data_IF_191329269453
#
_entry.id   IF_191329269453
#
_cell.length_a   1.000
_cell.length_b   1.000
_cell.length_c   1.000
_cell.angle_alpha   90.00
_cell.angle_beta   90.00
_cell.angle_gamma   90.00
#
_symmetry.space_group_name_H-M   'P 1'
#
loop_
_entity.id
_entity.type
_entity.pdbx_description
1 polymer ?
#
# COMPACT_ATOMS: atom_id res chain seq x y z
N UNK A 1 -0.83 0.63 -11.30
CA UNK A 1 -2.27 -0.56 -9.70
C UNK A 1 -3.49 -0.53 -10.86
N UNK A 2 -2.93 -2.55 -10.85
CA UNK A 2 -4.60 -2.94 -12.23
C UNK A 2 -5.04 -2.77 -11.06
N UNK A 3 -6.14 -3.27 -12.19
CA UNK A 3 -8.29 -3.57 -11.50
C UNK A 3 -8.54 -4.04 -10.54
N UNK A 4 -7.13 -5.46 -10.62
CA UNK A 4 -7.44 -6.04 -9.75
C UNK A 4 -6.82 -6.02 -8.52
N UNK A 5 -6.25 -4.55 -7.77
CA UNK A 5 -5.87 -4.48 -6.77
C UNK A 5 -6.86 -3.87 -6.06
N UNK A 6 -7.22 -2.96 -6.65
CA UNK A 6 -8.67 -2.15 -6.22
C UNK A 6 -9.61 -3.19 -5.87
N UNK A 7 -9.99 -3.72 -6.30
CA UNK A 7 -11.02 -5.00 -6.22
C UNK A 7 -10.56 -6.51 -4.76
N UNK A 8 -9.32 -5.96 -4.89
CA UNK A 8 -9.09 -6.72 -3.03
C UNK A 8 -9.28 -5.83 -2.18
N UNK A 9 -8.94 -4.41 -2.51
CA UNK A 9 -9.23 -3.39 -1.35
C UNK A 9 -10.87 -3.50 -0.87
N UNK A 10 -11.96 -3.72 -2.10
CA UNK A 10 -12.79 -3.54 -1.80
C UNK A 10 -13.42 -5.11 -1.19
N UNK A 11 -13.05 -6.30 -1.82
CA UNK A 11 -13.27 -7.30 -0.64
C UNK A 11 -12.80 -7.27 0.35
N UNK A 12 -11.54 -6.64 1.32
CA UNK A 12 -10.84 -6.94 2.46
C UNK A 12 -11.93 -5.50 3.00
N UNK A 13 -12.70 -4.50 2.68
CA UNK A 13 -13.70 -3.71 3.30
C UNK A 13 -15.13 -4.10 3.21
N UNK A 14 -15.81 -5.14 2.21
CA UNK A 14 -16.65 -6.05 2.19
C UNK A 14 -16.81 -6.96 3.35
N UNK A 15 -15.54 -7.63 3.46
CA UNK A 15 -15.29 -8.80 4.73
C UNK A 15 -15.05 -8.11 6.24
N UNK A 16 -14.72 -7.14 6.17
CA UNK A 16 -14.62 -6.53 7.28
C UNK A 16 -15.86 -6.23 7.90
N UNK A 17 -16.38 -5.25 6.81
CA UNK A 17 -18.19 -5.32 7.56
C UNK A 17 -18.79 -5.88 7.68
N UNK A 18 -18.91 -7.06 6.97
CA UNK A 18 -19.91 -8.65 7.61
C UNK A 18 -19.50 -8.51 9.26
N UNK A 19 -17.99 -8.87 9.12
CA UNK A 19 -17.67 -9.41 10.43
C UNK A 19 -18.12 -8.52 11.63
N UNK A 20 -17.81 -7.02 11.35
CA UNK A 20 -18.19 -6.70 12.59
C UNK A 20 -19.55 -6.19 12.51
N UNK A 21 -20.34 -5.97 11.71
CA UNK A 21 -22.38 -6.42 11.40
C UNK A 21 -22.51 -7.30 12.46
N UNK A 22 -21.83 -8.70 11.63
CA UNK A 22 -22.30 -9.62 12.76
C UNK A 22 -21.63 -9.85 14.16
N UNK A 23 -20.95 -9.08 14.60
CA UNK A 23 -20.23 -9.13 16.16
C UNK A 23 -20.73 -7.56 16.65
N UNK A 24 -21.66 -7.23 16.01
CA UNK A 24 -22.29 -6.08 16.66
C UNK A 24 -23.37 -6.17 17.69
N UNK A 25 -23.83 -5.02 18.55
CA UNK A 25 -25.10 -5.66 19.40
C UNK A 25 -26.08 -5.35 19.31
N UNK A 26 -26.25 -5.23 17.21
CA UNK A 26 -27.36 -4.76 16.29
C UNK A 26 -28.23 -5.48 16.62
N UNK A 27 -29.70 -5.42 16.70
CA UNK A 27 -30.71 -6.45 16.14
C UNK A 27 -30.82 -7.30 14.77
N UNK A 28 -30.93 -8.00 14.98
CA UNK A 28 -31.46 -9.22 13.88
C UNK A 28 -31.68 -8.28 12.30
N UNK A 29 -32.48 -7.66 12.44
CA UNK A 29 -33.23 -6.24 11.18
C UNK A 29 -31.98 -5.47 11.09
N UNK A 30 -31.40 -5.00 11.90
CA UNK A 30 -30.66 -4.03 11.23
C UNK A 30 -29.19 -4.77 11.28
N UNK A 31 -28.97 -5.44 11.40
CA UNK A 31 -27.85 -6.34 10.81
C UNK A 31 -27.81 -6.64 9.59
N UNK A 32 -29.31 -7.15 9.06
CA UNK A 32 -29.68 -7.82 7.53
C UNK A 32 -29.98 -6.95 6.99
N UNK A 33 -30.39 -5.44 7.27
CA UNK A 33 -30.54 -4.21 6.63
C UNK A 33 -29.04 -3.90 6.14
N UNK A 34 -27.81 -3.64 7.21
CA UNK A 34 -26.35 -3.29 6.69
C UNK A 34 -25.61 -4.43 5.49
N UNK A 35 -26.09 -5.89 5.73
CA UNK A 35 -25.27 -6.82 5.11
C UNK A 35 -26.00 -6.66 3.53
N UNK A 36 -27.68 -6.81 3.56
CA UNK A 36 -27.93 -7.01 2.41
C UNK A 36 -27.45 -5.14 1.79
N UNK A 37 -27.37 -4.33 1.84
CA UNK A 37 -27.08 -3.06 1.33
C UNK A 37 -25.79 -3.09 0.98
N UNK A 38 -24.61 -3.40 2.23
CA UNK A 38 -23.24 -4.14 1.54
C UNK A 38 -23.15 -5.24 0.79
N UNK A 39 -24.13 -6.24 0.73
CA UNK A 39 -23.93 -6.93 -0.54
C UNK A 39 -24.28 -6.32 -1.76
N UNK A 40 -25.09 -5.49 -2.30
CA UNK A 40 -25.69 -4.43 -2.98
C UNK A 40 -24.71 -3.76 -3.52
N UNK A 41 -23.93 -2.93 -2.60
CA UNK A 41 -23.14 -2.11 -2.96
C UNK A 41 -21.64 -2.75 -3.58
N UNK A 42 -21.10 -3.89 -2.85
CA UNK A 42 -20.32 -4.88 -3.43
C UNK A 42 -20.60 -5.05 -5.26
N UNK A 43 -21.74 -5.49 -5.51
CA UNK A 43 -22.12 -5.52 -6.35
C UNK A 43 -22.38 -4.86 -7.81
N UNK A 44 -22.12 -3.52 -7.51
CA UNK A 44 -22.15 -2.25 -7.90
C UNK A 44 -20.76 -2.27 -8.62
N UNK A 45 -19.80 -3.11 -8.19
CA UNK A 45 -18.17 -2.88 -8.75
C UNK A 45 -17.84 -4.43 -9.36
N UNK A 46 -18.60 -5.39 -9.32
CA UNK A 46 -18.62 -6.38 -10.13
C UNK A 46 -19.48 -7.73 -9.31
N UNK A 47 -19.30 -8.96 -10.09
CA UNK A 47 -20.34 -10.37 -10.08
C UNK A 47 -19.65 -11.17 -8.88
N UNK A 48 -18.73 -10.63 -7.64
CA UNK A 48 -18.18 -12.09 -7.31
C UNK A 48 -18.70 -12.49 -6.33
N UNK A 49 -19.65 -11.20 -5.79
CA UNK A 49 -20.38 -11.92 -4.57
C UNK A 49 -21.56 -12.39 -4.74
N UNK A 50 -22.31 -12.25 -5.99
CA UNK A 50 -23.06 -13.43 -6.51
C UNK A 50 -22.66 -14.84 -6.60
N UNK A 51 -21.84 -15.42 -6.77
CA UNK A 51 -21.03 -16.23 -7.19
C UNK A 51 -20.22 -17.19 -6.01
N UNK A 52 -20.47 -16.47 -4.73
CA UNK A 52 -19.82 -16.69 -3.49
C UNK A 52 -21.35 -17.30 -2.72
N UNK A 53 -20.79 -18.03 -1.89
CA UNK A 53 -21.35 -18.80 -0.59
C UNK A 53 -20.90 -18.08 0.97
N UNK A 54 -21.89 -16.70 1.56
CA UNK A 54 -21.08 -15.93 2.65
C UNK A 54 -22.14 -16.38 3.48
N UNK A 55 -21.54 -17.32 4.38
CA UNK A 55 -21.89 -17.93 5.57
C UNK A 55 -22.62 -16.68 6.63
N UNK A 56 -22.12 -15.52 6.27
CA UNK A 56 -22.68 -13.97 7.40
C UNK A 56 -24.55 -13.99 6.41
N UNK A 57 -24.01 -14.10 5.65
CA UNK A 57 -25.21 -13.51 4.71
C UNK A 57 -26.12 -14.57 4.93
N UNK A 58 -25.71 -16.08 4.53
CA UNK A 58 -26.75 -16.72 4.77
C UNK A 58 -27.17 -16.89 6.26
N UNK A 59 -26.17 -16.57 7.21
CA UNK A 59 -26.94 -16.68 8.76
C UNK A 59 -28.27 -15.12 8.86
N UNK A 60 -27.74 -14.47 8.51
CA UNK A 60 -28.81 -13.64 8.01
C UNK A 60 -30.08 -13.21 7.15
N UNK A 61 -30.00 -14.05 6.14
CA UNK A 61 -31.43 -14.57 5.42
C UNK A 61 -31.11 -13.68 4.36
N UNK A 62 -29.88 -12.99 4.07
CA UNK A 62 -29.57 -11.95 2.80
C UNK A 62 -29.71 -13.40 1.69
N UNK A 63 -28.78 -14.20 1.75
CA UNK A 63 -28.03 -15.20 0.76
C UNK A 63 -28.73 -16.25 1.19
N UNK A 64 -29.21 -17.50 0.27
CA UNK A 64 -30.00 -19.16 0.11
C UNK A 64 -28.95 -19.66 -0.40
N UNK A 65 -28.33 -20.45 -0.03
CA UNK A 65 -27.72 -22.10 -0.68
C UNK A 65 -28.38 -23.13 -0.62
N UNK A 66 -28.45 -23.73 -1.70
CA UNK A 66 -29.26 -25.19 -1.95
C UNK A 66 -28.56 -25.89 -2.65
N UNK A 67 -28.36 -27.15 -2.36
CA UNK A 67 -27.70 -28.45 -2.60
C UNK A 67 -28.41 -28.80 -4.37
N UNK A 68 -29.63 -28.71 -4.45
CA UNK A 68 -30.69 -29.00 -5.64
C UNK A 68 -31.17 -27.44 -6.05
N UNK A 69 -31.35 -27.66 -7.89
CA UNK A 69 -31.50 -26.15 -8.20
C UNK A 69 -32.88 -26.13 -8.14
N UNK A 70 -33.30 -24.71 -6.58
CA UNK A 70 -34.88 -24.56 -6.44
C UNK A 70 -35.12 -23.67 -7.83
N UNK A 71 -36.44 -23.92 -7.22
CA UNK A 71 -37.46 -23.17 -8.87
C UNK A 71 -37.94 -21.62 -8.40
N UNK A 72 -37.54 -21.01 -9.75
CA UNK A 72 -38.22 -19.74 -9.86
C UNK A 72 -36.51 -18.84 -10.32
N UNK A 73 -36.49 -17.87 -10.83
CA UNK A 73 -35.76 -16.98 -11.79
C UNK A 73 -34.85 -16.51 -10.83
N UNK A 74 -33.70 -16.11 -10.86
CA UNK A 74 -32.93 -15.21 -10.32
C UNK A 74 -31.78 -16.43 -9.39
N UNK A 75 -32.00 -17.43 -9.48
CA UNK A 75 -30.80 -18.83 -9.11
C UNK A 75 -29.33 -18.74 -9.66
N UNK A 76 -28.56 -18.42 -9.17
CA UNK A 76 -27.11 -18.63 -9.95
C UNK A 76 -26.15 -20.11 -8.73
N UNK A 77 -25.98 -20.44 -10.17
CA UNK A 77 -24.98 -21.84 -10.09
C UNK A 77 -23.56 -21.17 -9.77
N UNK A 78 -23.56 -21.82 -8.59
CA UNK A 78 -22.60 -21.60 -8.05
C UNK A 78 -21.39 -22.64 -7.05
N UNK A 79 -20.24 -22.56 -6.85
CA UNK A 79 -19.62 -23.37 -6.28
C UNK A 79 -18.54 -23.39 -4.63
N UNK A 80 -19.25 -24.54 -4.22
CA UNK A 80 -19.34 -24.45 -2.20
C UNK A 80 -18.21 -25.42 -1.98
N UNK A 81 -17.25 -24.64 -1.58
CA UNK A 81 -16.01 -25.87 -1.85
C UNK A 81 -15.88 -26.62 -2.86
N UNK A 82 -15.29 -27.91 -3.40
CA UNK A 82 -15.44 -28.97 -3.99
C UNK A 82 -17.09 -29.38 -5.01
N UNK A 83 -18.04 -28.70 -4.09
CA UNK A 83 -19.53 -28.96 -4.86
C UNK A 83 -20.25 -27.74 -5.50
N UNK A 84 -21.11 -28.76 -6.50
CA UNK A 84 -21.73 -27.78 -7.42
C UNK A 84 -22.82 -27.33 -6.04
N UNK A 85 -23.69 -26.44 -6.05
CA UNK A 85 -24.82 -25.54 -5.17
C UNK A 85 -25.49 -24.64 -5.69
N UNK A 86 -26.62 -24.03 -5.29
CA UNK A 86 -27.43 -23.11 -6.46
C UNK A 86 -28.03 -22.25 -5.17
N UNK A 87 -27.39 -20.69 -5.53
CA UNK A 87 -27.61 -19.56 -4.01
C UNK A 87 -28.78 -18.58 -5.51
N UNK A 88 -29.43 -18.00 -4.58
CA UNK A 88 -30.27 -17.09 -4.91
C UNK A 88 -30.65 -16.26 -3.65
N UNK A 89 -30.79 -14.51 -3.80
CA UNK A 89 -30.74 -13.49 -2.51
C UNK A 89 -31.95 -13.66 -2.49
N UNK A 90 -32.32 -12.55 -1.65
CA UNK A 90 -33.73 -11.77 -1.13
C UNK A 90 -33.74 -11.19 -1.78
N UNK A 91 -34.77 -10.15 -2.42
CA UNK A 91 -35.74 -9.94 -3.82
C UNK A 91 -35.49 -11.01 -4.86
N UNK A 92 -34.79 -11.33 -5.09
CA UNK A 92 -35.31 -12.39 -6.37
C UNK A 92 -36.55 -13.47 -6.10
N UNK A 93 -37.32 -13.69 -7.65
CA UNK A 93 -38.20 -14.11 -8.08
C UNK A 93 -38.08 -15.28 -7.10
N UNK A 94 -36.73 -16.21 -7.43
CA UNK A 94 -36.84 -17.66 -6.23
C UNK A 94 -37.13 -17.32 -4.65
N UNK A 95 -36.47 -16.11 -4.19
CA UNK A 95 -36.96 -15.80 -2.58
C UNK A 95 -38.49 -15.65 -2.89
N UNK A 96 -39.11 -15.09 -3.28
CA UNK A 96 -40.63 -14.58 -3.33
C UNK A 96 -41.29 -16.16 -3.56
N UNK A 97 -40.98 -17.01 -4.33
CA UNK A 97 -41.53 -18.54 -4.65
C UNK A 97 -41.00 -19.02 -3.43
N UNK A 98 -40.03 -19.01 -2.56
CA UNK A 98 -39.56 -20.24 -1.43
C UNK A 98 -40.25 -19.54 -0.48
N UNK A 99 -40.68 -18.16 -0.39
CA UNK A 99 -41.34 -17.43 0.94
C UNK A 99 -42.86 -17.93 0.49
N UNK A 100 -43.42 -18.25 -0.36
CA UNK A 100 -44.77 -18.16 -0.76
C UNK A 100 -45.25 -19.97 -0.30
N UNK A 101 -44.20 -20.61 -0.65
CA UNK A 101 -44.02 -21.80 -0.78
C UNK A 101 -43.71 -22.55 0.82
N UNK A 102 -43.15 -21.97 1.66
CA UNK A 102 -43.20 -21.77 3.32
C UNK A 102 -41.58 -22.19 3.71
N UNK A 103 -40.79 -22.87 2.33
CA UNK A 103 -39.70 -22.89 2.58
C UNK A 103 -38.68 -21.69 3.50
N UNK A 104 -38.92 -20.51 2.79
CA UNK A 104 -38.14 -19.66 4.36
C UNK A 104 -39.66 -18.74 4.88
N UNK A 105 -38.85 -19.02 6.33
CA UNK A 105 -40.11 -18.42 7.30
C UNK A 105 -39.63 -17.74 8.03
N UNK A 106 -39.94 -17.07 9.09
CA UNK A 106 -39.63 -16.44 9.98
C UNK A 106 -39.28 -14.98 9.88
N UNK A 107 -38.31 -14.39 10.46
CA UNK A 107 -37.32 -13.26 10.38
C UNK A 107 -36.76 -13.42 9.28
N UNK A 108 -36.31 -14.31 8.68
CA UNK A 108 -35.85 -14.68 7.24
C UNK A 108 -36.59 -14.78 5.69
N UNK A 109 -37.98 -14.70 6.22
CA UNK A 109 -38.95 -14.34 5.00
C UNK A 109 -39.33 -12.60 4.68
N UNK A 110 -39.26 -12.03 5.88
CA UNK A 110 -39.48 -10.42 5.43
C UNK A 110 -38.07 -9.61 4.77
N UNK A 111 -38.58 -8.84 4.11
CA UNK A 111 -37.61 -8.09 3.43
C UNK A 111 -37.00 -6.61 3.86
N UNK A 112 -35.78 -7.02 4.13
CA UNK A 112 -34.79 -6.34 4.53
C UNK A 112 -34.66 -4.39 3.78
N UNK A 113 -34.62 -3.41 4.59
CA UNK A 113 -34.76 -2.35 4.33
C UNK A 113 -33.21 -1.70 3.60
N UNK A 114 -33.69 -1.84 2.08
CA UNK A 114 -32.01 -1.13 1.73
C UNK A 114 -31.65 0.48 1.94
N UNK A 115 -29.94 0.44 2.56
CA UNK A 115 -29.88 1.83 2.97
C UNK A 115 -29.30 2.67 2.09
N UNK A 116 -29.26 4.06 1.61
CA UNK A 116 -28.76 4.47 0.92
C UNK A 116 -27.33 4.37 0.80
N UNK A 117 -26.50 4.93 -0.70
CA UNK A 117 -25.19 4.78 -0.39
C UNK A 117 -24.26 5.66 0.37
N UNK A 118 -25.01 6.55 0.96
CA UNK A 118 -24.16 7.52 2.13
C UNK A 118 -24.83 6.54 3.57
N UNK A 119 -26.26 6.21 3.76
CA UNK A 119 -26.58 5.51 5.49
C UNK A 119 -26.05 4.42 5.41
N UNK A 120 -25.31 3.60 4.46
CA UNK A 120 -24.26 2.50 4.75
C UNK A 120 -23.28 3.19 5.46
N UNK A 121 -22.04 3.81 4.70
CA UNK A 121 -20.77 3.25 5.18
C UNK A 121 -21.11 4.58 6.73
N UNK A 122 -22.31 5.34 6.93
CA UNK A 122 -22.13 6.03 8.03
C UNK A 122 -22.33 5.23 9.43
N UNK A 123 -23.75 4.29 8.76
CA UNK A 123 -24.30 3.49 10.02
C UNK A 123 -22.88 2.06 9.96
N UNK A 124 -22.45 1.75 9.16
CA UNK A 124 -21.31 1.03 9.31
C UNK A 124 -20.06 1.64 10.33
N UNK A 125 -19.44 2.83 10.00
CA UNK A 125 -18.67 3.68 10.87
C UNK A 125 -19.09 3.55 12.21
N UNK A 126 -20.00 4.18 12.30
CA UNK A 126 -20.62 4.09 13.24
C UNK A 126 -21.04 3.05 14.84
N UNK A 127 -20.41 1.55 13.95
CA UNK A 127 -20.71 0.95 14.78
C UNK A 127 -19.95 0.46 16.04
N UNK A 128 -20.29 0.05 17.40
CA UNK A 128 -19.31 0.24 18.64
C UNK A 128 -18.08 -0.22 18.44
N UNK A 129 -17.75 -1.61 17.44
CA UNK A 129 -16.64 -2.07 17.27
C UNK A 129 -15.95 -1.55 15.86
N UNK A 130 -16.31 -0.68 15.20
CA UNK A 130 -15.77 0.56 14.03
C UNK A 130 -14.23 1.04 14.50
N UNK A 131 -13.24 -0.11 14.56
CA UNK A 131 -12.07 0.00 14.43
C UNK A 131 -11.45 0.86 13.30
N UNK A 132 -10.45 1.55 13.52
CA UNK A 132 -9.63 2.69 12.82
C UNK A 132 -9.25 1.79 11.16
N UNK A 133 -8.96 0.23 10.94
CA UNK A 133 -8.85 -0.38 10.03
C UNK A 133 -10.06 -0.12 8.83
N UNK A 134 -11.17 -0.45 9.39
CA UNK A 134 -12.36 -0.88 8.70
C UNK A 134 -12.88 0.74 8.40
N UNK A 135 -12.49 2.01 9.09
CA UNK A 135 -13.09 3.16 8.73
C UNK A 135 -11.78 3.81 7.23
N UNK A 136 -10.85 3.40 7.83
CA UNK A 136 -9.43 3.66 6.46
C UNK A 136 -10.08 2.87 5.33
N UNK A 137 -10.41 1.75 5.24
CA UNK A 137 -11.03 1.33 4.06
C UNK A 137 -11.84 2.14 3.59
N UNK A 138 -13.40 2.19 4.39
CA UNK A 138 -14.37 3.31 4.18
C UNK A 138 -14.22 4.66 3.62
N UNK A 139 -13.05 5.57 4.32
CA UNK A 139 -12.14 6.82 4.34
C UNK A 139 -11.91 6.33 2.40
N UNK A 140 -11.15 5.16 1.90
CA UNK A 140 -10.65 4.81 0.36
C UNK A 140 -11.38 4.91 -0.47
N UNK A 141 -12.58 4.15 -0.11
CA UNK A 141 -13.40 3.31 -1.00
C UNK A 141 -14.80 4.02 -1.16
N UNK A 142 -15.32 4.90 -0.25
CA UNK A 142 -16.22 6.02 -0.40
C UNK A 142 -16.96 6.78 -1.17
N UNK A 143 -15.25 7.38 -1.86
CA UNK A 143 -14.98 8.56 -2.75
C UNK A 143 -16.03 8.05 -4.45
N UNK A 144 -15.49 6.72 -4.56
CA UNK A 144 -16.01 6.11 -5.65
C UNK A 144 -17.74 5.81 -6.15
N UNK A 145 -18.44 6.19 -4.73
CA UNK A 145 -19.89 6.00 -4.89
C UNK A 145 -20.01 7.77 -5.58
N UNK A 146 -19.40 8.84 -5.18
CA UNK A 146 -19.56 9.65 -5.83
C UNK A 146 -19.22 10.09 -7.29
N UNK A 147 -18.25 9.79 -7.77
CA UNK A 147 -17.43 9.08 -9.22
C UNK A 147 -19.06 8.27 -10.06
N UNK A 148 -19.25 7.69 -9.45
CA UNK A 148 -20.70 6.56 -10.47
C UNK A 148 -21.61 7.46 -10.27
N UNK A 149 -21.84 8.45 -9.56
CA UNK A 149 -22.89 9.29 -9.76
C UNK A 149 -24.28 9.17 -9.26
N UNK A 150 -24.21 8.89 -7.78
CA UNK A 150 -24.85 8.63 -7.16
C UNK A 150 -25.56 10.07 -6.29
N UNK A 151 -26.71 9.71 -6.22
CA UNK A 151 -27.58 11.25 -5.80
C UNK A 151 -26.88 11.85 -3.91
N UNK A 152 -26.47 12.71 -3.94
CA UNK A 152 -25.33 13.10 -2.82
C UNK A 152 -26.27 13.73 -1.98
N UNK A 153 -25.90 13.16 -0.70
CA UNK A 153 -26.94 13.54 0.33
C UNK A 153 -25.88 14.11 1.30
N UNK A 154 -26.06 15.54 0.99
CA UNK A 154 -25.02 16.05 1.65
C UNK A 154 -24.78 16.41 2.92
N UNK A 155 -25.88 16.14 4.40
CA UNK A 155 -26.26 15.84 5.58
C UNK A 155 -25.36 14.57 5.95
N UNK A 156 -25.36 13.86 5.53
CA UNK A 156 -25.01 12.37 5.52
C UNK A 156 -23.30 12.48 5.23
N UNK A 157 -22.93 13.33 3.68
CA UNK A 157 -21.44 13.36 3.86
C UNK A 157 -20.78 14.11 4.90
N UNK A 158 -21.26 14.72 5.54
CA UNK A 158 -20.72 16.02 6.63
C UNK A 158 -20.69 15.14 8.01
N UNK A 159 -21.40 14.13 8.00
CA UNK A 159 -21.28 13.24 9.06
C UNK A 159 -20.38 12.14 9.02
N UNK A 160 -19.90 11.39 7.88
CA UNK A 160 -19.06 10.76 7.31
C UNK A 160 -17.69 11.72 7.24
N UNK A 161 -17.84 12.74 6.57
CA UNK A 161 -16.60 13.53 6.94
C UNK A 161 -15.75 13.42 8.16
N UNK A 162 -16.88 14.02 9.48
CA UNK A 162 -16.43 14.37 10.73
C UNK A 162 -16.19 13.18 11.61
N UNK A 163 -16.35 12.01 10.88
CA UNK A 163 -15.93 10.51 11.50
C UNK A 163 -14.94 9.96 10.95
N UNK A 164 -14.35 10.22 9.85
CA UNK A 164 -13.51 9.63 9.11
C UNK A 164 -12.53 10.52 8.69
N UNK A 165 -12.30 11.59 8.53
CA UNK A 165 -11.59 12.71 8.23
C UNK A 165 -10.78 12.96 10.00
N UNK A 166 -9.98 12.36 10.11
CA UNK A 166 -9.35 12.45 11.57
C UNK A 166 -8.18 11.61 11.54
N UNK A 167 -7.29 12.10 12.22
CA UNK A 167 -5.64 11.78 12.88
C UNK A 167 -5.20 10.49 12.72
N UNK A 168 -6.18 9.65 13.36
CA UNK A 168 -5.63 8.26 13.73
C UNK A 168 -6.65 7.62 12.73
N UNK A 169 -7.61 7.72 11.81
CA UNK A 169 -8.07 7.31 10.50
C UNK A 169 -6.67 7.60 9.53
N UNK A 170 -6.23 8.88 9.33
CA UNK A 170 -5.45 8.94 8.57
C UNK A 170 -4.35 8.67 8.35
N UNK A 171 -3.49 7.85 9.86
CA UNK A 171 -2.29 6.97 10.21
C UNK A 171 -2.62 5.45 9.49
N UNK A 172 -3.77 5.38 9.56
CA UNK A 172 -4.32 4.04 9.09
C UNK A 172 -4.40 3.97 7.84
N UNK A 173 -4.88 5.03 7.17
CA UNK A 173 -5.09 4.99 5.23
C UNK A 173 -3.03 4.72 5.11
N UNK A 174 -2.55 5.84 5.51
CA UNK A 174 -1.09 6.10 5.25
C UNK A 174 -0.29 4.93 5.28
N UNK A 175 -0.69 3.88 6.42
CA UNK A 175 -0.41 2.84 6.71
C UNK A 175 -0.88 1.39 5.44
N UNK A 176 -2.21 1.93 5.47
CA UNK A 176 -2.34 0.92 4.43
C UNK A 176 -1.68 0.69 3.02
N UNK A 177 -2.04 -0.43 2.28
CA UNK A 177 -1.74 -0.60 1.35
C UNK A 177 -2.39 0.08 -0.14
N UNK A 178 -3.64 0.24 0.26
CA UNK A 178 -4.63 0.67 -0.15
C UNK A 178 -4.54 2.52 -0.50
N UNK A 179 -3.62 2.99 0.36
CA UNK A 179 -2.95 4.60 -0.01
C UNK A 179 -2.75 5.05 -0.96
N UNK A 180 -1.80 4.15 -1.91
CA UNK A 180 -1.61 4.06 -3.40
C UNK A 180 -3.04 4.34 -4.08
N UNK A 181 -3.78 4.14 -4.19
CA UNK A 181 -4.92 4.93 -4.60
C UNK A 181 -5.16 6.10 -4.57
N UNK A 182 -4.55 7.03 -3.19
CA UNK A 182 -4.57 8.35 -3.12
C UNK A 182 -3.25 9.53 -3.54
N UNK A 183 -4.17 10.53 -3.65
CA UNK A 183 -3.44 11.59 -4.54
C UNK A 183 -2.52 11.97 -3.73
N UNK A 184 -1.26 12.02 -4.18
CA UNK A 184 0.02 13.01 -3.16
C UNK A 184 -0.26 14.07 -2.83
N UNK A 185 -0.46 15.39 -3.95
CA UNK A 185 -1.27 16.42 -3.85
C UNK A 185 -2.16 16.55 -4.37
N UNK A 186 -2.69 18.01 -3.92
CA UNK A 186 -3.98 18.69 -4.32
C UNK A 186 -3.79 18.96 -5.98
N UNK A 187 -3.30 18.93 -6.62
CA UNK A 187 -2.63 19.63 -8.05
C UNK A 187 -3.08 18.21 -8.41
N UNK A 188 -3.19 16.99 -7.88
CA UNK A 188 -3.05 15.61 -8.98
C UNK A 188 -4.80 15.39 -8.64
N UNK A 189 -5.79 16.16 -8.17
CA UNK A 189 -7.03 16.31 -8.10
C UNK A 189 -7.46 17.07 -9.23
N UNK A 190 -6.67 18.05 -9.69
CA UNK A 190 -7.49 18.69 -11.13
C UNK A 190 -8.32 18.10 -11.67
N UNK A 191 -9.08 18.18 -12.00
CA UNK A 191 -10.24 18.24 -12.86
C UNK A 191 -11.33 16.88 -12.09
N UNK A 192 -11.07 17.02 -10.83
CA UNK A 192 -11.48 15.42 -10.33
C UNK A 192 -13.14 16.14 -9.40
N UNK A 193 -14.21 15.54 -9.24
CA UNK A 193 -15.12 15.55 -8.41
C UNK A 193 -15.17 16.40 -7.39
N UNK A 194 -16.15 17.90 -7.08
CA UNK A 194 -15.17 18.86 -6.03
C UNK A 194 -15.56 18.16 -4.52
N UNK A 195 -16.30 17.23 -4.86
CA UNK A 195 -16.56 16.27 -3.32
C UNK A 195 -15.46 15.44 -3.14
N UNK A 196 -14.93 14.77 -4.02
CA UNK A 196 -14.00 14.16 -3.84
C UNK A 196 -12.73 14.66 -3.63
N UNK A 197 -12.37 16.01 -4.39
CA UNK A 197 -11.29 16.95 -3.81
C UNK A 197 -11.69 17.53 -2.44
N UNK A 198 -12.48 17.84 -2.00
CA UNK A 198 -12.85 18.06 -0.87
C UNK A 198 -12.64 16.76 0.66
N UNK A 199 -12.81 15.94 0.15
CA UNK A 199 -12.63 14.23 1.03
C UNK A 199 -11.31 14.40 1.09
N UNK A 200 -10.61 13.68 -0.04
CA UNK A 200 -9.15 13.61 0.13
C UNK A 200 -8.18 14.69 0.16
N UNK A 201 -8.48 16.37 0.19
CA UNK A 201 -7.63 17.29 0.43
C UNK A 201 -7.03 16.90 1.71
N UNK A 202 -7.95 17.01 2.63
CA UNK A 202 -7.24 17.27 4.28
C UNK A 202 -7.04 15.73 4.81
N UNK A 203 -6.56 14.53 4.06
CA UNK A 203 -5.51 13.51 3.94
C UNK A 203 -4.39 14.00 3.40
N UNK A 204 -4.93 14.79 2.26
CA UNK A 204 -3.07 14.91 1.53
C UNK A 204 -2.51 16.15 2.37
N UNK A 205 -3.17 17.20 2.74
CA UNK A 205 -2.84 18.05 3.95
C UNK A 205 -1.86 17.71 4.63
N UNK A 206 -2.88 16.55 5.85
CA UNK A 206 -2.08 15.95 6.75
C UNK A 206 -1.06 15.18 6.44
N UNK A 207 -1.08 14.34 5.36
CA UNK A 207 0.09 13.92 4.88
C UNK A 207 1.81 14.70 4.76
N UNK A 208 1.34 15.42 3.92
CA UNK A 208 2.20 16.32 3.41
C UNK A 208 2.62 17.47 4.68
N UNK A 209 1.88 17.62 5.53
CA UNK A 209 2.38 18.44 6.89
C UNK A 209 3.54 18.26 7.49
N UNK A 210 4.68 18.61 7.73
CA UNK A 210 6.20 19.03 8.09
C UNK A 210 6.08 18.15 9.86
N UNK A 211 6.85 17.09 9.79
CA UNK A 211 6.99 16.47 11.36
C UNK A 211 7.78 17.63 12.28
N UNK A 212 8.34 17.00 13.09
CA UNK A 212 8.91 17.56 14.60
C UNK A 212 10.34 17.83 13.43
N UNK A 213 10.70 16.86 12.82
CA UNK A 213 11.75 16.34 12.36
C UNK A 213 12.16 17.28 10.72
N UNK A 214 11.62 18.22 10.72
CA UNK A 214 11.21 19.27 9.30
C UNK A 214 11.39 17.92 7.91
N UNK A 215 10.55 17.15 7.89
CA UNK A 215 9.94 15.73 6.79
C UNK A 215 8.63 15.94 6.93
N UNK A 216 7.69 15.75 5.83
CA UNK A 216 6.65 15.25 5.86
C UNK A 216 6.50 13.60 6.22
N UNK A 217 4.86 13.83 6.85
CA UNK A 217 4.10 12.02 7.20
C UNK A 217 4.70 11.58 6.51
N UNK A 218 4.38 11.96 4.74
CA UNK A 218 4.44 10.68 3.91
C UNK A 218 6.29 10.61 3.63
N UNK A 219 7.03 11.13 3.62
CA UNK A 219 8.58 11.30 4.20
C UNK A 219 9.01 10.04 5.50
N UNK A 220 8.12 10.69 6.14
CA UNK A 220 8.97 9.97 7.83
C UNK A 220 7.98 7.99 7.74
N UNK A 221 6.86 8.05 6.70
CA UNK A 221 6.67 6.73 6.90
C UNK A 221 7.46 6.16 5.44
N UNK A 222 7.84 6.85 4.54
CA UNK A 222 8.78 5.88 3.55
C UNK A 222 10.19 5.70 4.89
N UNK A 223 10.69 6.55 5.53
CA UNK A 223 11.93 6.39 6.12
C UNK A 223 11.44 5.19 7.32
N UNK A 224 10.59 4.51 7.78
CA UNK A 224 9.98 3.67 8.65
C UNK A 224 10.05 2.28 7.65
N UNK A 225 9.24 2.41 6.31
CA UNK A 225 9.21 1.36 5.59
C UNK A 225 10.72 1.23 5.27
N UNK A 226 11.56 1.66 4.59
CA UNK A 226 13.15 1.68 4.42
C UNK A 226 13.71 0.59 5.44
N UNK A 227 13.55 1.44 6.37
CA UNK A 227 14.47 0.71 7.85
C UNK A 227 13.37 -0.81 7.93
N UNK A 228 12.16 -1.21 7.87
CA UNK A 228 11.74 -2.46 7.74
C UNK A 228 12.29 -3.29 6.43
N UNK A 229 12.75 -2.76 5.45
CA UNK A 229 13.30 -3.83 4.51
C UNK A 229 12.66 -3.67 3.39
N UNK A 230 11.55 -2.93 3.41
CA UNK A 230 10.40 -2.82 2.33
C UNK A 230 10.77 -1.69 1.08
N UNK A 231 11.92 -2.65 0.51
CA UNK A 231 12.78 -1.23 -0.21
C UNK A 231 12.02 -0.77 -1.74
N UNK A 232 10.53 -2.17 -2.20
CA UNK A 232 10.39 -2.26 -3.55
C UNK A 232 9.35 -1.29 -3.40
N UNK A 233 8.66 -0.97 -1.93
CA UNK A 233 7.24 -0.29 -1.85
C UNK A 233 7.89 1.04 -1.95
N UNK A 234 8.98 1.43 -0.46
CA UNK A 234 9.79 2.51 -0.84
C UNK A 234 10.41 3.24 -2.14
N UNK A 235 10.94 2.56 -3.27
CA UNK A 235 11.37 2.94 -4.83
C UNK A 235 10.30 3.04 -5.34
N UNK A 236 9.32 2.44 -5.40
CA UNK A 236 7.65 3.32 -6.41
C UNK A 236 6.90 4.30 -5.66
N UNK A 237 6.48 4.41 -4.25
CA UNK A 237 5.89 5.25 -3.62
C UNK A 237 6.92 6.54 -3.97
N UNK A 238 8.36 6.36 -3.47
CA UNK A 238 8.89 7.56 -4.09
C UNK A 238 9.50 8.39 -5.20
N UNK A 239 9.25 7.27 -5.62
CA UNK A 239 9.75 7.96 -7.65
C UNK A 239 8.03 8.55 -7.48
N UNK A 240 6.99 8.22 -7.63
CA UNK A 240 5.47 8.81 -7.50
C UNK A 240 5.43 10.11 -6.87
N UNK A 241 6.16 10.27 -5.63
CA UNK A 241 6.56 11.30 -5.01
C UNK A 241 6.95 12.32 -5.44
N UNK A 242 8.23 11.90 -6.17
CA UNK A 242 9.32 12.92 -6.59
C UNK A 242 8.56 13.48 -8.10
N UNK A 243 7.43 12.73 -8.85
CA UNK A 243 6.70 13.47 -10.07
C UNK A 243 5.84 14.91 -9.45
N UNK A 244 5.68 15.05 -8.32
CA UNK A 244 4.94 16.01 -7.41
C UNK A 244 6.01 16.83 -6.72
N UNK A 245 7.25 16.14 -6.00
CA UNK A 245 8.63 17.33 -5.36
C UNK A 245 9.64 16.96 -5.93
N UNK A 246 10.03 17.23 -6.96
CA UNK A 246 11.08 16.96 -8.01
C UNK A 246 12.19 17.41 -7.10
N UNK A 247 12.22 18.44 -6.33
CA UNK A 247 13.45 18.90 -5.91
C UNK A 247 13.39 18.78 -3.75
N UNK A 248 12.88 17.85 -3.72
CA UNK A 248 12.51 16.97 -2.38
C UNK A 248 13.76 16.36 -2.19
N UNK A 249 15.16 16.57 -1.44
CA UNK A 249 16.64 16.09 -1.49
C UNK A 249 16.04 14.60 -0.40
N UNK A 250 15.22 14.75 0.23
CA UNK A 250 14.87 13.29 1.11
C UNK A 250 13.89 11.99 0.61
N UNK A 251 13.31 12.69 -0.36
CA UNK A 251 12.48 11.81 -1.29
C UNK A 251 13.78 11.12 -2.41
N UNK A 252 14.57 11.90 -2.61
CA UNK A 252 15.26 11.01 -3.45
C UNK A 252 16.30 10.21 -2.94
N UNK A 253 17.16 10.95 -2.27
CA UNK A 253 18.04 9.86 -0.87
C UNK A 253 17.21 8.65 -0.74
N UNK A 254 16.16 8.84 0.28
CA UNK A 254 15.30 7.51 0.09
C UNK A 254 15.21 6.41 -1.37
N UNK A 255 14.97 6.68 -1.97
CA UNK A 255 14.39 6.29 -3.59
C UNK A 255 15.99 5.66 -4.05
N UNK A 256 17.11 6.48 -4.05
CA UNK A 256 18.76 6.13 -3.92
C UNK A 256 19.05 4.75 -2.54
N UNK A 257 18.77 4.84 -1.56
CA UNK A 257 18.54 4.35 -0.33
C UNK A 257 17.86 2.90 -0.96
N UNK A 258 16.47 3.12 -0.96
CA UNK A 258 16.03 1.48 -1.69
C UNK A 258 16.06 0.68 -2.70
N UNK A 259 17.44 1.79 -4.00
CA UNK A 259 17.61 1.10 -5.12
C UNK A 259 19.42 0.09 -4.62
N UNK A 260 19.78 0.79 -3.71
CA UNK A 260 21.08 0.41 -3.29
C UNK A 260 21.10 -1.29 -2.23
N UNK A 261 19.78 -0.86 -1.18
CA UNK A 261 19.58 -2.04 -0.56
C UNK A 261 19.14 -3.15 -1.06
N UNK A 262 18.11 -2.63 -2.19
CA UNK A 262 17.78 -4.05 -2.90
C UNK A 262 18.71 -4.93 -3.48
N UNK A 263 19.62 -4.48 -3.83
CA UNK A 263 20.83 -5.03 -4.98
C UNK A 263 21.18 -6.24 -3.93
N UNK A 264 21.32 -6.69 -2.34
CA UNK A 264 21.92 -7.61 -2.11
C UNK A 264 20.79 -8.85 -2.56
N UNK A 265 19.86 -8.55 -2.46
CA UNK A 265 18.19 -10.00 -2.61
C UNK A 265 18.23 -9.88 -3.92
N UNK A 266 18.43 -9.34 -4.97
CA UNK A 266 17.99 -9.79 -6.46
C UNK A 266 19.43 -10.86 -7.29
N UNK A 267 18.63 -10.95 -8.23
CA UNK A 267 19.58 -11.78 -9.07
C UNK A 267 20.59 -10.31 -9.96
N UNK A 268 21.81 -11.46 -10.56
CA UNK A 268 22.49 -10.42 -10.97
C UNK A 268 22.39 -9.44 -12.16
N UNK A 269 21.19 -9.87 -13.13
CA UNK A 269 20.59 -8.72 -14.10
C UNK A 269 20.36 -7.45 -13.54
N UNK A 270 18.78 -8.03 -12.82
CA UNK A 270 18.45 -7.22 -12.10
C UNK A 270 19.21 -6.18 -10.96
N UNK A 271 20.31 -6.46 -10.33
CA UNK A 271 21.21 -5.92 -9.39
C UNK A 271 22.04 -4.72 -10.76
N UNK A 272 22.30 -5.33 -11.61
CA UNK A 272 23.75 -4.23 -12.63
C UNK A 272 22.84 -3.51 -13.05
N UNK A 273 21.30 -3.55 -13.41
CA UNK A 273 20.33 -2.30 -13.45
C UNK A 273 19.91 -1.75 -12.80
N UNK A 274 19.93 -2.17 -11.62
CA UNK A 274 19.66 -1.28 -10.03
C UNK A 274 20.81 -0.13 -9.90
N UNK A 275 22.21 -0.61 -10.45
CA UNK A 275 23.53 0.12 -9.59
C UNK A 275 23.52 1.15 -10.69
N UNK A 276 23.28 0.80 -12.10
CA UNK A 276 23.57 1.76 -13.42
C UNK A 276 22.40 2.63 -12.94
N UNK A 277 21.44 2.18 -13.14
CA UNK A 277 20.05 3.34 -12.95
C UNK A 277 20.37 4.28 -11.94
N UNK A 278 20.82 3.89 -10.69
CA UNK A 278 20.92 4.43 -9.34
C UNK A 278 22.20 5.86 -9.92
N UNK A 279 23.50 5.25 -10.07
CA UNK A 279 24.21 5.81 -11.01
C UNK A 279 24.23 7.05 -11.73
N UNK A 280 23.02 6.81 -12.48
CA UNK A 280 23.07 7.86 -13.67
C UNK A 280 21.84 8.72 -12.71
N UNK A 281 20.94 8.51 -12.31
CA UNK A 281 20.43 9.17 -11.29
C UNK A 281 21.24 10.13 -10.68
N UNK A 282 21.99 9.37 -9.62
CA UNK A 282 22.83 10.45 -8.77
C UNK A 282 23.80 11.38 -9.19
N UNK A 283 24.00 11.11 -10.41
CA UNK A 283 24.34 11.89 -11.39
C UNK A 283 24.17 13.40 -11.72
N UNK A 284 22.96 12.78 -12.46
CA UNK A 284 21.78 13.62 -13.12
C UNK A 284 21.71 14.68 -11.52
N UNK A 285 21.39 14.56 -10.73
CA UNK A 285 21.44 15.06 -9.31
C UNK A 285 22.31 16.06 -8.74
N UNK A 286 23.37 15.33 -8.55
CA UNK A 286 24.63 16.17 -8.59
C UNK A 286 24.50 17.29 -9.51
N UNK A 287 24.78 16.74 -10.77
CA UNK A 287 24.80 17.86 -12.05
C UNK A 287 24.00 19.03 -12.13
N UNK A 288 22.78 19.08 -11.78
CA UNK A 288 21.86 19.83 -11.65
C UNK A 288 21.66 21.31 -11.31
N UNK A 289 22.55 21.06 -10.15
CA UNK A 289 23.26 21.94 -9.38
C UNK A 289 22.35 22.17 -7.95
N UNK A 290 23.01 23.03 -6.92
CA UNK A 290 22.54 23.63 -5.63
C UNK A 290 21.81 22.59 -4.84
N UNK A 291 22.74 21.50 -4.28
CA UNK A 291 22.22 19.99 -3.71
C UNK A 291 23.00 20.43 -2.61
N UNK A 292 21.89 20.56 -1.56
CA UNK A 292 21.55 20.63 -0.01
C UNK A 292 22.77 19.59 1.04
N UNK A 293 21.99 18.36 0.37
CA UNK A 293 22.81 17.62 0.96
C UNK A 293 23.93 16.51 0.54
N UNK A 294 24.68 17.52 -0.16
CA UNK A 294 25.50 16.82 -1.82
C UNK A 294 26.63 15.84 -0.65
N UNK A 295 27.11 15.92 0.10
CA UNK A 295 27.69 14.81 0.75
C UNK A 295 27.37 13.27 0.92
N UNK A 296 25.74 13.16 1.00
CA UNK A 296 25.12 12.31 1.37
C UNK A 296 24.86 11.20 -0.38
N UNK A 297 24.72 12.15 -1.29
CA UNK A 297 24.50 11.66 -3.24
C UNK A 297 26.01 11.08 -3.18
N UNK A 298 26.92 12.39 -2.61
CA UNK A 298 28.58 11.65 -2.84
C UNK A 298 28.71 10.19 -2.45
N UNK A 299 28.25 9.93 -0.99
CA UNK A 299 28.08 9.03 -0.45
C UNK A 299 27.78 7.77 -0.92
N UNK A 300 26.63 7.96 -1.21
CA UNK A 300 25.40 7.03 -1.95
C UNK A 300 25.89 6.31 -3.52
N UNK A 301 26.74 7.71 -4.75
CA UNK A 301 26.91 7.18 -6.00
C UNK A 301 29.00 6.10 -5.39
N UNK A 302 29.31 6.30 -4.26
CA UNK A 302 30.44 5.86 -3.95
C UNK A 302 29.95 4.41 -3.31
N UNK A 303 28.67 3.75 -2.76
CA UNK A 303 28.26 3.14 -2.13
C UNK A 303 27.87 2.17 -3.73
N UNK A 304 27.26 2.85 -4.78
CA UNK A 304 26.85 2.29 -5.82
C UNK A 304 27.84 2.05 -6.78
N UNK A 305 28.87 2.65 -6.78
CA UNK A 305 30.65 2.48 -7.26
C UNK A 305 31.01 0.96 -6.94
N UNK A 306 31.02 0.69 -5.65
CA UNK A 306 31.23 -0.10 -4.95
C UNK A 306 30.60 -1.49 -5.03
N UNK A 307 29.27 -1.32 -5.31
CA UNK A 307 28.26 -2.36 -6.37
C UNK A 307 29.18 -2.81 -7.61
N UNK A 308 29.55 -2.01 -8.09
CA UNK A 308 29.64 -2.05 -10.01
C UNK A 308 31.36 -2.20 -9.89
N UNK A 309 31.56 -2.56 -8.62
CA UNK A 309 33.39 -2.96 -8.47
C UNK A 309 34.29 -1.55 -8.89
N UNK A 310 34.00 -0.53 -8.74
CA UNK A 310 34.81 0.66 -9.29
C UNK A 310 35.25 0.95 -8.04
N UNK A 311 36.27 0.64 -7.27
CA UNK A 311 36.85 0.72 -5.87
C UNK A 311 37.36 1.83 -5.93
N UNK A 312 38.32 2.42 -7.04
CA UNK A 312 38.84 3.58 -7.21
C UNK A 312 38.44 5.14 -7.12
N UNK A 313 37.03 4.95 -7.86
CA UNK A 313 36.33 6.45 -7.75
C UNK A 313 35.51 5.59 -6.71
N UNK A 314 34.56 4.96 -5.99
CA UNK A 314 34.41 4.71 -5.06
C UNK A 314 34.78 5.82 -3.82
N UNK A 315 35.94 4.94 -3.79
CA UNK A 315 37.50 6.12 -2.82
C UNK A 315 36.92 7.13 -2.92
N UNK A 316 37.79 7.45 -4.25
CA UNK A 316 37.04 9.04 -4.38
C UNK A 316 36.08 9.78 -4.23
N UNK A 317 34.75 9.26 -4.40
CA UNK A 317 33.40 9.79 -3.88
C UNK A 317 33.55 9.66 -2.14
N UNK A 318 33.75 8.47 -1.34
CA UNK A 318 34.21 9.03 -0.04
C UNK A 318 35.26 9.94 0.73
N UNK A 319 36.11 10.34 -0.32
CA UNK A 319 36.87 11.10 -0.11
C UNK A 319 36.66 12.50 -0.01
N UNK A 320 35.87 12.61 -0.88
CA UNK A 320 34.76 13.82 -1.65
C UNK A 320 34.18 13.94 -0.56
N UNK A 321 33.12 13.70 0.29
CA UNK A 321 32.37 13.79 1.59
C UNK A 321 32.97 14.37 2.34
N UNK A 322 34.63 13.44 2.78
CA UNK A 322 35.45 14.15 4.48
C UNK A 322 36.04 15.33 3.68
N UNK A 323 36.51 15.86 2.19
CA UNK A 323 36.72 17.01 1.84
C UNK A 323 35.13 18.20 2.42
N UNK A 324 34.47 18.08 2.43
CA UNK A 324 32.85 19.00 2.61
C UNK A 324 33.30 18.82 4.03
N UNK A 325 32.42 17.58 4.72
CA UNK A 325 32.46 17.53 5.98
C UNK A 325 33.36 16.40 6.72
N UNK A 326 34.60 16.56 6.94
CA UNK A 326 35.69 16.25 7.98
C UNK A 326 35.12 14.93 8.80
N UNK A 327 34.18 15.37 9.74
CA UNK A 327 33.44 14.11 10.35
C UNK A 327 31.87 13.52 10.23
N UNK A 328 31.86 13.42 8.80
CA UNK A 328 30.76 12.48 7.76
C UNK A 328 30.94 10.53 8.18
N UNK A 329 30.33 10.87 9.38
CA UNK A 329 31.04 9.01 9.77
C UNK A 329 30.66 8.08 8.79
N UNK A 330 29.70 8.36 8.03
CA UNK A 330 28.91 7.33 7.19
C UNK A 330 30.38 7.27 6.12
N UNK A 331 31.26 7.94 5.33
CA UNK A 331 32.10 7.55 4.50
C UNK A 331 33.39 7.32 5.22
N UNK A 332 33.44 7.81 6.51
CA UNK A 332 34.41 7.55 7.11
C UNK A 332 34.51 5.88 7.69
N UNK A 333 33.69 5.62 7.91
CA UNK A 333 33.83 3.96 8.26
C UNK A 333 33.56 3.13 6.65
N UNK A 334 33.25 3.50 5.72
CA UNK A 334 33.75 2.86 4.56
C UNK A 334 35.24 2.66 4.19
N UNK A 335 35.66 3.85 4.03
CA UNK A 335 37.16 4.24 4.14
C UNK A 335 38.10 3.01 5.09
N UNK A 336 37.48 3.13 5.92
CA UNK A 336 37.94 2.02 7.24
C UNK A 336 37.75 0.42 6.69
N UNK A 337 36.38 0.70 6.27
CA UNK A 337 36.21 -0.61 5.58
C UNK A 337 37.07 -1.42 4.40
N UNK A 338 37.50 -0.55 3.60
CA UNK A 338 37.47 -0.41 2.19
C UNK A 338 39.42 -0.53 2.80
N UNK A 339 40.27 -0.02 3.58
CA UNK A 339 41.30 -0.72 3.78
C UNK A 339 41.74 -1.47 4.53
N UNK A 340 41.18 -1.91 5.73
CA UNK A 340 40.69 -3.74 6.10
C UNK A 340 41.10 -4.76 5.02
N UNK A 341 39.86 -4.72 4.30
CA UNK A 341 39.76 -5.50 3.36
C UNK A 341 41.17 -5.41 2.44
N UNK A 342 41.46 -4.74 1.94
CA UNK A 342 43.16 -4.21 1.11
C UNK A 342 44.18 -5.04 1.86
N UNK A 343 44.38 -4.76 3.48
CA UNK A 343 44.97 -5.75 3.81
C UNK A 343 45.41 -6.80 3.95
N UNK A 344 43.80 -7.80 4.12
CA UNK A 344 43.86 -8.98 4.52
C UNK A 344 43.92 -9.45 2.93
N UNK A 345 43.26 -8.75 1.43
CA UNK A 345 44.24 -9.39 0.47
C UNK A 345 45.13 -9.42 0.09
N UNK A 346 46.62 -8.19 0.79
CA UNK A 346 47.55 -8.39 0.99
C UNK A 346 48.62 -9.50 1.66
N UNK A 347 47.96 -9.75 2.97
CA UNK A 347 48.35 -10.28 4.05
C UNK A 347 48.48 -12.02 3.39
N UNK A 348 46.83 -12.66 2.52
CA UNK A 348 46.70 -13.72 1.41
C UNK A 348 47.44 -13.98 0.22
N UNK A 349 48.00 -12.92 0.28
CA UNK A 349 48.36 -12.73 -1.44
C UNK A 349 49.99 -12.95 -0.60
N UNK A 350 50.40 -12.53 0.32
CA UNK A 350 51.65 -12.27 0.70
C UNK A 350 52.39 -14.24 1.26
N UNK A 351 51.27 -14.70 1.86
CA UNK A 351 51.39 -16.11 2.62
C UNK A 351 52.14 -17.15 1.42
N UNK A 352 51.89 -16.91 -0.02
CA UNK A 352 52.25 -17.46 -0.78
C UNK A 352 53.63 -16.99 -2.09
N UNK A 353 53.85 -15.90 -1.31
CA UNK A 353 55.36 -15.17 -2.22
C UNK A 353 56.13 -15.38 -1.26
N UNK A 354 56.70 -16.21 -0.36
CA UNK A 354 57.74 -16.77 0.45
C UNK A 354 59.01 -17.91 0.01
N UNK A 355 58.36 -18.07 -1.31
CA UNK A 355 59.43 -19.30 -1.75
C UNK A 355 60.29 -19.37 -3.29
N UNK A 356 60.02 -17.91 -4.03
CA UNK A 356 60.91 -17.62 -5.07
C UNK A 356 62.22 -16.44 -4.95
N UNK A 357 62.71 -16.04 -3.64
CA UNK A 357 63.16 -14.95 -3.94
C UNK A 357 64.71 -15.85 -3.42
N UNK A 358 64.96 -16.52 -2.99
CA UNK A 358 67.01 -16.59 -2.61
C UNK A 358 66.98 -17.72 -3.40
N UNK A 359 68.02 -17.73 -4.39
CA UNK A 359 69.69 -18.97 -5.09
C UNK A 359 69.50 -17.86 -6.12
N UNK A 360 70.56 -17.27 -5.65
CA UNK A 360 71.90 -17.24 -6.81
C UNK A 360 73.01 -18.12 -6.42
N UNK A 361 73.45 -18.51 -7.35
CA UNK A 361 74.60 -19.45 -7.07
C UNK A 361 75.68 -18.97 -7.08
N UNK A 362 76.41 -18.95 -5.72
CA UNK A 362 77.96 -18.91 -5.65
C UNK A 362 79.38 -20.15 -6.38
N UNK A 363 79.37 -19.57 -7.38
CA UNK A 363 81.50 -19.99 -7.85
C UNK A 363 82.19 -20.17 -6.81
N UNK A 364 82.49 -21.22 -6.82
CA UNK A 364 83.96 -21.49 -5.76
C UNK A 364 83.83 -23.27 -6.01
#
# INVERSE_FOLDING_TARGET
MTEQEVMKGLDALTVMTYNRTDKSSLSFAEKRDILYSMYCFRCVFDDSELKRASNILIKYGVSFVFADKPDGDGVTEITDGDKKAYKFDVYSPAFEAAVRNKIITGEKAKLPQKLTLFELPLKVVSLDDADDDLKALWYIYFPYIILMGAPIEHDLYEQLKQKLCNPGVFHKVLGSRYSENMFVTREEMSGEHPLVCDWYGEFIDWKNQKTEKGVSRGVAFLQRRLALGDYDYVMRESERMLDCFPDDEELMLLNIAARISKCASVDFETRVKLLSENFSLINDIITSGNVKKYNYFLYYRGLTRLGMQDMDNARADFMSCLKIDDKFEPAIMMLKGMEKAQQTDCSDSCSNCDKACDKKPSRG
#
